data_IF_232987042164
#
_entry.id   IF_232987042164
#
_cell.length_a   1.000
_cell.length_b   1.000
_cell.length_c   1.000
_cell.angle_alpha   90.00
_cell.angle_beta   90.00
_cell.angle_gamma   90.00
#
_symmetry.space_group_name_H-M   'P 1'
#
loop_
_entity.id
_entity.type
_entity.pdbx_description
1 polymer ?
#
# COMPACT_ATOMS: atom_id res chain seq x y z
N UNK A 1 3.17 -22.40 3.65
CA UNK A 1 3.76 -21.61 3.10
C UNK A 1 3.04 -20.31 3.44
N UNK A 2 3.99 -18.97 3.83
CA UNK A 2 3.34 -17.93 3.93
C UNK A 2 3.57 -16.62 3.11
N UNK A 3 2.74 -15.78 3.23
CA UNK A 3 2.75 -14.38 2.01
C UNK A 3 3.89 -13.59 2.56
N UNK A 4 5.06 -13.46 1.42
CA UNK A 4 6.05 -12.79 1.83
C UNK A 4 5.86 -11.48 1.46
N UNK A 5 5.53 -10.94 0.43
CA UNK A 5 5.38 -9.47 -0.14
C UNK A 5 4.00 -9.10 -0.34
N UNK A 6 3.69 -8.04 -0.37
CA UNK A 6 1.96 -7.27 -0.45
C UNK A 6 2.45 -6.29 -1.11
N UNK A 7 0.96 -5.93 -2.22
CA UNK A 7 0.81 -4.51 -2.81
C UNK A 7 -0.65 -4.18 -2.65
N UNK A 8 -0.85 -3.29 -1.97
CA UNK A 8 -2.22 -2.65 -1.95
C UNK A 8 -2.22 -1.43 -2.85
N UNK A 9 -3.36 -1.35 -3.28
CA UNK A 9 -3.85 -0.04 -4.62
C UNK A 9 -4.75 0.91 -3.50
N UNK A 10 -4.45 2.14 -3.48
CA UNK A 10 -5.48 3.36 -2.80
C UNK A 10 -5.37 4.20 -4.03
N UNK A 11 -6.55 4.93 -3.93
CA UNK A 11 -7.01 6.55 -4.99
C UNK A 11 -5.67 7.46 -4.43
N UNK A 12 -5.09 7.89 -5.24
CA UNK A 12 -3.72 9.01 -4.69
C UNK A 12 -4.49 9.96 -4.14
N UNK A 13 -6.07 10.24 -4.03
CA UNK A 13 -6.29 11.54 -3.24
C UNK A 13 -6.82 11.06 -1.93
N UNK A 14 -6.82 9.83 -1.83
CA UNK A 14 -7.32 9.71 -0.25
C UNK A 14 -6.63 9.44 0.65
N UNK A 15 -7.01 10.61 1.95
CA UNK A 15 -6.50 10.47 3.15
C UNK A 15 -5.77 9.11 3.54
N UNK A 16 -6.01 8.02 3.05
CA UNK A 16 -5.55 6.52 3.53
C UNK A 16 -4.53 6.15 3.01
N UNK A 17 -3.74 6.98 1.79
CA UNK A 17 -2.50 7.37 1.43
C UNK A 17 -1.08 7.01 2.87
N UNK A 18 -1.56 8.04 3.85
CA UNK A 18 -0.74 8.52 4.59
C UNK A 18 -0.44 7.04 5.58
N UNK A 19 -1.49 6.18 5.76
CA UNK A 19 -1.41 5.13 6.76
C UNK A 19 -0.56 3.84 6.22
N UNK A 20 -0.63 4.04 4.45
CA UNK A 20 0.22 2.80 4.40
C UNK A 20 1.84 3.64 4.09
N UNK A 21 2.11 4.86 3.97
CA UNK A 21 3.54 5.07 3.93
C UNK A 21 3.78 5.21 5.40
N UNK A 22 3.20 5.25 6.46
CA UNK A 22 3.81 5.30 7.60
C UNK A 22 3.46 4.08 7.76
N UNK A 23 3.01 3.01 7.47
CA UNK A 23 3.30 1.20 7.50
C UNK A 23 4.49 1.05 6.92
N UNK A 24 6.11 1.49 6.76
CA UNK A 24 6.75 1.46 5.25
C UNK A 24 6.47 1.19 4.06
N UNK A 25 5.13 1.66 3.82
CA UNK A 25 4.36 1.12 2.55
C UNK A 25 5.73 2.06 1.73
N UNK A 26 6.29 1.97 0.58
CA UNK A 26 6.61 2.25 -0.91
C UNK A 26 5.77 2.71 -1.70
N UNK A 27 5.39 3.70 -2.26
CA UNK A 27 5.02 3.73 -4.01
C UNK A 27 5.68 3.09 -4.77
N UNK A 28 5.09 1.99 -5.35
CA UNK A 28 5.76 1.38 -6.34
C UNK A 28 4.72 1.07 -7.35
N UNK A 29 3.82 1.24 -7.74
CA UNK A 29 3.00 1.76 -8.68
C UNK A 29 2.08 2.61 -8.87
N UNK A 30 1.87 2.78 -10.24
CA UNK A 30 0.35 4.07 -10.66
C UNK A 30 0.06 3.31 -11.60
N UNK A 31 -1.70 3.69 -12.06
CA UNK A 31 -2.61 3.25 -12.64
C UNK A 31 -4.01 4.62 -12.46
N UNK A 32 -4.32 5.14 -14.07
CA UNK A 32 -5.49 5.13 -13.91
C UNK A 32 -6.59 4.32 -14.16
N UNK A 33 -7.78 4.28 -13.19
CA UNK A 33 -8.99 3.58 -13.29
C UNK A 33 -10.68 4.85 -13.39
N UNK A 34 -11.35 4.14 -13.67
CA UNK A 34 -12.71 4.91 -13.99
C UNK A 34 -13.81 4.54 -13.29
N UNK A 35 -13.79 5.48 -12.55
CA UNK A 35 -15.48 4.83 -11.63
C UNK A 35 -16.16 6.30 -11.08
N UNK A 36 -17.09 5.77 -12.10
CA UNK A 36 -18.64 6.63 -12.00
C UNK A 36 -18.73 7.41 -13.08
N UNK A 37 -17.58 7.36 -14.36
CA UNK A 37 -17.38 8.28 -15.56
C UNK A 37 -16.70 8.96 -14.97
N UNK A 38 -15.66 9.03 -14.01
CA UNK A 38 -14.03 10.10 -14.13
C UNK A 38 -13.17 8.74 -13.79
N UNK A 39 -12.09 9.27 -14.41
CA UNK A 39 -10.55 9.07 -14.26
C UNK A 39 -10.18 9.28 -13.11
N UNK A 40 -9.62 8.49 -12.57
CA UNK A 40 -8.93 8.63 -10.83
C UNK A 40 -7.21 7.86 -11.19
N UNK A 41 -6.78 8.74 -10.51
CA UNK A 41 -5.29 8.13 -10.29
C UNK A 41 -5.68 6.80 -8.90
N UNK A 42 -4.76 5.60 -9.11
CA UNK A 42 -4.40 5.09 -7.96
C UNK A 42 -2.75 4.87 -7.49
N UNK A 43 -2.63 4.88 -6.28
CA UNK A 43 -0.83 4.73 -6.23
C UNK A 43 -1.02 3.24 -5.81
N UNK A 44 0.07 2.39 -6.49
CA UNK A 44 0.06 1.03 -5.51
C UNK A 44 0.97 1.12 -4.48
N UNK A 45 0.88 1.14 -3.41
CA UNK A 45 2.11 0.91 -2.06
C UNK A 45 2.38 -0.69 -1.62
N UNK A 46 3.50 -0.59 -1.77
CA UNK A 46 4.78 -2.40 -1.59
C UNK A 46 5.52 -2.68 -0.68
N UNK A 47 5.22 -3.80 -0.14
CA UNK A 47 6.32 -4.34 0.52
C UNK A 47 6.85 -5.24 0.12
N UNK A 48 8.36 -5.68 0.19
CA UNK A 48 9.11 -6.76 -0.33
C UNK A 48 9.11 -7.99 0.52
N UNK A 49 9.09 -7.45 1.95
CA UNK A 49 9.13 -8.76 3.05
C UNK A 49 8.18 -7.36 4.17
N UNK A 50 7.19 -8.61 4.78
CA UNK A 50 6.22 -8.24 5.54
C UNK A 50 7.04 -7.98 6.97
N UNK A 51 7.61 -8.63 7.10
CA UNK A 51 8.19 -8.73 8.25
C UNK A 51 9.21 -7.05 8.66
N UNK A 52 9.08 -6.35 7.45
CA UNK A 52 9.48 -4.54 7.51
C UNK A 52 8.19 -4.03 8.15
N UNK A 53 7.74 -4.53 8.17
CA UNK A 53 6.19 -3.60 8.72
C UNK A 53 6.37 -3.31 10.38
N UNK A 54 6.33 -1.94 10.67
CA UNK A 54 6.87 -1.49 11.90
C UNK A 54 5.98 -2.15 12.98
N UNK A 55 4.75 -2.16 12.65
CA UNK A 55 3.92 -2.88 13.39
C UNK A 55 4.05 -4.41 13.97
N UNK A 56 4.31 -5.12 13.08
CA UNK A 56 4.99 -6.46 13.09
C UNK A 56 6.01 -6.60 14.02
N UNK A 57 6.97 -5.70 13.53
CA UNK A 57 8.55 -5.81 13.76
C UNK A 57 8.58 -5.71 15.65
N UNK A 58 7.42 -5.22 16.12
CA UNK A 58 7.67 -4.83 17.55
C UNK A 58 6.54 -5.61 18.22
N UNK A 59 5.97 -6.95 17.69
CA UNK A 59 5.55 -8.24 18.13
C UNK A 59 6.21 -9.23 18.02
N UNK A 60 7.15 -9.72 18.71
CA UNK A 60 8.31 -11.16 18.88
C UNK A 60 7.27 -11.67 19.33
N UNK A 61 6.36 -12.46 18.75
CA UNK A 61 5.34 -14.13 19.09
C UNK A 61 6.43 -14.83 18.82
#
# INVERSE_FOLDING_TARGET
>A
MGMKSMLIWALEDNKSCGFYENMGGKKVKKKVIEIGGKDLNEVGYGWEDLKEIEWLADNHL
#
